data_IF_869599964552
#
_entry.id   IF_869599964552
#
_cell.length_a   1.000
_cell.length_b   1.000
_cell.length_c   1.000
_cell.angle_alpha   90.00
_cell.angle_beta   90.00
_cell.angle_gamma   90.00
#
_symmetry.space_group_name_H-M   'P 1'
#
loop_
_entity.id
_entity.type
_entity.pdbx_description
1 polymer ?
#
# COMPACT_ATOMS: atom_id res chain seq x y z
N UNK A 1 2.19 -29.49 12.20
CA UNK A 1 1.73 -28.63 11.58
C UNK A 1 1.92 -28.79 9.96
N UNK A 2 0.99 -29.31 9.63
CA UNK A 2 0.77 -29.96 8.04
C UNK A 2 1.07 -28.64 7.06
N UNK A 3 2.01 -29.00 5.81
CA UNK A 3 2.38 -27.63 5.31
C UNK A 3 0.58 -27.98 3.73
N UNK A 4 0.52 -26.46 3.83
CA UNK A 4 -0.59 -26.57 2.51
C UNK A 4 0.06 -27.09 1.25
N UNK A 5 0.25 -28.16 0.49
CA UNK A 5 0.80 -28.27 -0.76
C UNK A 5 0.71 -27.45 -1.79
N UNK A 6 1.48 -27.51 -2.46
CA UNK A 6 1.45 -26.39 -3.88
C UNK A 6 0.54 -25.88 -4.37
N UNK A 7 0.61 -24.19 -4.96
CA UNK A 7 -0.79 -23.70 -5.01
C UNK A 7 -1.58 -23.69 -6.08
N UNK A 8 -2.86 -24.28 -6.11
CA UNK A 8 -3.62 -25.02 -7.57
C UNK A 8 -3.33 -23.71 -8.88
N UNK A 9 -3.69 -24.77 -9.84
CA UNK A 9 -3.37 -24.15 -11.05
C UNK A 9 -4.60 -22.73 -11.37
N UNK A 10 -4.70 -22.43 -11.79
CA UNK A 10 -6.00 -21.28 -12.33
C UNK A 10 -7.13 -22.49 -13.14
N UNK A 11 -6.82 -23.39 -14.12
CA UNK A 11 -7.66 -24.67 -14.08
C UNK A 11 -8.52 -24.94 -13.12
N UNK A 12 -7.29 -25.93 -12.17
CA UNK A 12 -7.81 -26.60 -11.00
C UNK A 12 -9.06 -25.54 -10.19
N UNK A 13 -8.42 -24.51 -10.14
CA UNK A 13 -9.35 -23.29 -9.01
C UNK A 13 -10.52 -23.38 -9.53
N UNK A 14 -10.63 -23.26 -10.90
CA UNK A 14 -12.01 -22.95 -11.68
C UNK A 14 -12.60 -24.32 -12.03
N UNK A 15 -11.87 -25.45 -11.49
CA UNK A 15 -12.81 -26.78 -11.12
C UNK A 15 -13.57 -26.97 -9.86
N UNK A 16 -12.95 -25.91 -8.88
CA UNK A 16 -13.62 -26.58 -7.81
C UNK A 16 -15.05 -25.80 -7.42
N UNK A 17 -15.65 -26.89 -6.93
CA UNK A 17 -16.97 -26.12 -6.76
C UNK A 17 -17.34 -25.26 -5.31
N UNK A 18 -18.39 -24.33 -5.78
CA UNK A 18 -17.64 -23.51 -4.43
C UNK A 18 -18.80 -24.10 -2.82
N UNK A 19 -19.69 -24.99 -3.25
CA UNK A 19 -19.95 -25.63 -1.94
C UNK A 19 -18.67 -26.39 -1.22
N UNK A 20 -17.63 -26.60 -1.70
CA UNK A 20 -16.54 -27.43 -1.06
C UNK A 20 -15.65 -26.66 -0.47
N UNK A 21 -15.66 -25.30 -0.50
CA UNK A 21 -15.05 -24.48 -0.05
C UNK A 21 -14.71 -23.96 1.50
N UNK A 22 -13.73 -24.19 2.26
CA UNK A 22 -14.42 -24.18 3.83
C UNK A 22 -13.56 -22.40 4.19
N UNK A 23 -15.09 -22.62 4.72
CA UNK A 23 -14.63 -20.86 5.47
C UNK A 23 -14.49 -20.89 6.86
N UNK A 24 -13.97 -22.27 7.52
CA UNK A 24 -14.46 -22.33 9.46
C UNK A 24 -12.99 -21.10 9.86
N UNK A 25 -12.10 -20.95 9.14
CA UNK A 25 -11.19 -20.07 9.24
C UNK A 25 -11.26 -18.88 9.24
N UNK A 26 -12.08 -18.31 8.54
CA UNK A 26 -12.22 -16.72 8.44
C UNK A 26 -13.48 -16.41 8.90
N UNK A 27 -13.96 -15.84 9.98
CA UNK A 27 -15.72 -14.80 10.19
C UNK A 27 -16.27 -14.14 9.06
N UNK A 28 -17.57 -14.24 9.05
CA UNK A 28 -18.32 -13.57 8.36
C UNK A 28 -18.34 -12.15 7.67
N UNK A 29 -18.20 -11.24 7.17
CA UNK A 29 -18.26 -9.71 6.71
C UNK A 29 -19.28 -9.52 6.58
N UNK A 30 -19.93 -9.51 8.59
CA UNK A 30 -21.42 -9.06 8.53
C UNK A 30 -21.62 -7.25 8.30
N UNK A 31 -22.66 -6.91 8.28
CA UNK A 31 -23.21 -5.31 8.80
C UNK A 31 -22.51 -5.18 10.34
N UNK A 32 -21.96 -5.47 11.11
CA UNK A 32 -20.98 -5.02 11.73
C UNK A 32 -19.73 -5.12 11.69
N UNK A 33 -18.96 -5.48 11.04
CA UNK A 33 -17.37 -5.52 10.68
C UNK A 33 -17.49 -3.93 9.79
N UNK A 34 -18.41 -3.93 8.51
CA UNK A 34 -18.90 -2.73 7.33
C UNK A 34 -19.22 -1.37 8.45
N UNK A 35 -19.89 -1.62 9.88
CA UNK A 35 -20.11 -0.44 10.36
C UNK A 35 -18.62 0.00 11.29
N UNK A 36 -17.57 -0.51 11.09
CA UNK A 36 -16.56 -0.63 11.83
C UNK A 36 -15.13 -0.09 10.60
N UNK A 37 -15.61 -0.71 9.34
CA UNK A 37 -14.72 0.14 8.56
C UNK A 37 -13.80 0.82 8.27
N UNK A 38 -12.48 1.47 7.92
CA UNK A 38 -12.04 2.90 7.77
C UNK A 38 -11.92 2.53 6.25
N UNK A 39 -12.21 3.54 5.43
CA UNK A 39 -11.89 3.65 4.22
C UNK A 39 -10.17 4.12 4.10
N UNK A 40 -9.55 3.09 4.46
CA UNK A 40 -8.41 3.60 3.44
C UNK A 40 -7.46 3.91 1.92
N UNK A 41 -7.97 5.46 2.13
CA UNK A 41 -7.43 5.59 0.92
C UNK A 41 -5.66 5.27 0.98
N UNK A 42 -5.43 4.78 -0.75
CA UNK A 42 -3.69 4.13 -1.02
C UNK A 42 -2.77 5.88 -1.08
N UNK A 43 -2.04 5.72 -0.37
CA UNK A 43 -1.12 6.60 -0.04
C UNK A 43 -0.25 6.41 -1.87
N UNK A 44 -1.07 7.08 -2.73
CA UNK A 44 -0.40 7.16 -4.12
C UNK A 44 0.54 8.18 -4.31
N UNK A 45 1.58 8.07 -5.41
CA UNK A 45 2.50 8.87 -5.89
C UNK A 45 1.83 9.75 -6.76
N UNK A 46 2.45 11.19 -6.68
CA UNK A 46 1.83 12.04 -8.26
C UNK A 46 3.13 11.77 -8.90
N UNK A 47 2.68 11.65 -10.25
CA UNK A 47 3.45 12.13 -11.25
C UNK A 47 4.01 13.60 -11.74
N UNK A 48 4.69 14.18 -11.08
CA UNK A 48 5.14 15.71 -11.11
C UNK A 48 6.45 15.83 -11.80
N UNK A 49 6.82 16.84 -12.61
CA UNK A 49 8.44 17.06 -13.13
C UNK A 49 8.57 17.94 -12.44
N UNK A 50 9.85 17.83 -11.74
CA UNK A 50 10.36 18.43 -10.74
C UNK A 50 12.36 18.61 -10.94
N UNK A 51 12.26 19.28 -10.67
CA UNK A 51 14.33 19.82 -11.64
C UNK A 51 15.17 19.12 -10.27
N UNK A 52 16.17 18.32 -10.31
CA UNK A 52 17.17 17.67 -9.22
C UNK A 52 18.15 17.98 -9.94
N UNK A 53 19.02 18.24 -8.73
CA UNK A 53 21.14 18.49 -9.30
C UNK A 53 20.91 17.29 -9.57
N UNK A 54 22.42 17.41 -10.66
CA UNK A 54 22.90 15.90 -11.57
C UNK A 54 23.35 14.74 -10.85
N UNK A 55 24.10 15.32 -9.40
CA UNK A 55 25.08 14.24 -8.87
C UNK A 55 23.64 13.55 -7.71
N UNK A 56 22.91 14.44 -7.41
CA UNK A 56 21.93 13.87 -6.53
C UNK A 56 21.13 12.58 -7.09
N UNK A 57 20.46 12.58 -8.42
CA UNK A 57 19.99 12.14 -9.57
C UNK A 57 20.60 10.81 -10.09
N UNK A 58 22.09 11.50 -10.18
CA UNK A 58 23.15 10.18 -10.49
C UNK A 58 23.39 9.32 -9.30
N UNK A 59 23.46 10.00 -8.15
CA UNK A 59 23.79 8.63 -6.88
C UNK A 59 22.22 7.76 -6.74
N UNK A 60 21.45 8.14 -6.60
CA UNK A 60 20.00 7.30 -6.54
C UNK A 60 19.91 6.45 -7.89
N UNK A 61 20.31 6.72 -9.19
CA UNK A 61 20.31 5.93 -9.95
C UNK A 61 21.16 4.82 -10.26
N UNK A 62 22.62 5.11 -9.29
CA UNK A 62 23.57 4.09 -9.61
C UNK A 62 22.58 2.65 -8.58
N UNK A 63 21.65 2.86 -7.97
CA UNK A 63 21.25 1.75 -7.21
C UNK A 63 20.37 0.89 -8.15
N UNK A 64 20.10 1.10 -9.36
CA UNK A 64 19.20 0.45 -10.33
C UNK A 64 17.65 0.96 -9.65
N UNK A 65 17.17 -0.29 -10.52
CA UNK A 65 15.66 -0.18 -10.98
C UNK A 65 14.70 0.13 -8.99
N UNK A 66 14.01 1.33 -9.17
CA UNK A 66 13.29 1.95 -7.68
C UNK A 66 13.92 3.03 -7.27
N UNK A 67 14.51 3.28 -8.27
CA UNK A 67 15.64 4.68 -7.84
C UNK A 67 14.61 5.79 -7.31
N UNK A 68 13.56 5.63 -8.11
CA UNK A 68 12.62 6.93 -7.46
C UNK A 68 11.51 6.57 -6.59
N UNK A 69 11.18 5.20 -6.06
CA UNK A 69 10.60 5.25 -4.60
C UNK A 69 11.74 5.25 -3.66
N UNK A 70 13.24 5.09 -3.52
CA UNK A 70 14.15 5.16 -2.77
C UNK A 70 13.78 6.43 -2.68
N UNK A 71 13.89 7.63 -3.75
CA UNK A 71 14.06 9.16 -3.79
C UNK A 71 12.93 9.80 -2.85
N UNK A 72 12.01 8.94 -3.19
CA UNK A 72 10.23 9.06 -2.90
C UNK A 72 10.50 9.15 -1.20
N UNK A 73 11.26 7.95 -0.72
CA UNK A 73 11.42 7.50 0.78
C UNK A 73 12.07 8.41 1.36
N UNK A 74 13.11 9.19 0.95
CA UNK A 74 14.10 10.19 1.44
C UNK A 74 13.29 11.51 1.88
N UNK A 75 12.33 12.07 0.94
CA UNK A 75 11.60 13.18 1.04
C UNK A 75 10.76 12.55 1.94
N UNK A 76 9.62 11.76 2.22
CA UNK A 76 9.04 11.38 2.75
C UNK A 76 9.88 11.37 4.29
N UNK A 77 10.81 10.64 4.57
CA UNK A 77 11.49 10.91 5.70
C UNK A 77 12.02 12.65 6.46
N UNK A 78 12.27 13.31 4.98
CA UNK A 78 12.52 14.64 5.91
C UNK A 78 11.20 15.45 5.87
N UNK A 79 9.65 15.12 5.54
CA UNK A 79 9.08 15.87 5.55
C UNK A 79 8.41 15.61 7.27
N UNK A 80 8.68 13.89 7.79
CA UNK A 80 8.13 13.63 8.47
C UNK A 80 8.44 13.98 9.77
N UNK A 81 10.48 14.28 9.75
CA UNK A 81 10.87 15.04 10.41
C UNK A 81 10.62 16.45 10.71
N UNK A 82 10.50 17.14 9.55
CA UNK A 82 10.19 18.65 9.53
C UNK A 82 8.90 18.45 10.05
N UNK A 83 7.69 17.77 10.21
CA UNK A 83 6.40 17.90 11.11
C UNK A 83 6.22 17.53 12.26
N UNK A 84 7.11 16.28 12.52
CA UNK A 84 7.05 15.97 14.34
C UNK A 84 7.95 17.10 14.67
N UNK A 85 8.66 18.39 14.22
CA UNK A 85 8.84 19.51 15.00
C UNK A 85 8.33 20.25 15.35
N UNK A 86 6.89 20.34 14.57
CA UNK A 86 5.97 21.16 14.09
C UNK A 86 4.54 20.53 13.91
N UNK A 87 4.15 19.94 15.23
CA UNK A 87 3.23 19.17 15.23
C UNK A 87 2.10 19.58 14.37
N UNK A 88 1.64 18.71 13.45
CA UNK A 88 0.85 18.68 12.52
C UNK A 88 -0.43 19.89 11.73
N UNK A 89 -0.12 19.84 10.48
CA UNK A 89 -1.20 20.20 9.39
C UNK A 89 -1.45 19.26 8.20
N UNK A 90 -1.42 17.84 8.48
CA UNK A 90 -2.39 17.57 7.29
C UNK A 90 -3.61 17.57 7.99
N UNK A 91 -4.80 18.65 7.52
CA UNK A 91 -6.12 18.27 8.24
C UNK A 91 -6.72 17.24 6.54
N UNK A 92 -6.83 16.53 7.49
CA UNK A 92 -8.37 15.57 6.57
C UNK A 92 -9.09 16.59 5.96
N UNK A 93 -9.01 16.31 4.45
CA UNK A 93 -10.32 17.01 3.86
C UNK A 93 -11.41 15.83 3.46
N UNK A 94 -12.20 16.31 4.39
CA UNK A 94 -13.65 16.02 4.52
C UNK A 94 -14.11 16.60 3.99
N UNK A 95 -14.61 16.69 2.62
CA UNK A 95 -15.74 17.90 1.60
C UNK A 95 -16.85 16.95 1.30
N UNK A 96 -17.71 17.70 2.41
CA UNK A 96 -18.92 17.41 2.51
C UNK A 96 -19.92 18.25 0.88
N UNK A 97 -20.44 17.51 0.21
CA UNK A 97 -21.70 18.18 -0.11
C UNK A 97 -22.29 17.68 -0.79
#
# INVERSE_FOLDING_TARGET
MSGHDSPLTPEQIAAVKDESIDFSDIAELDDGFWKQAELVEPDRTDQITMRVKRYVLAYFKASGKGYQTRMNRVLESYVRHKTAERSSPFVDKEGAT
#
